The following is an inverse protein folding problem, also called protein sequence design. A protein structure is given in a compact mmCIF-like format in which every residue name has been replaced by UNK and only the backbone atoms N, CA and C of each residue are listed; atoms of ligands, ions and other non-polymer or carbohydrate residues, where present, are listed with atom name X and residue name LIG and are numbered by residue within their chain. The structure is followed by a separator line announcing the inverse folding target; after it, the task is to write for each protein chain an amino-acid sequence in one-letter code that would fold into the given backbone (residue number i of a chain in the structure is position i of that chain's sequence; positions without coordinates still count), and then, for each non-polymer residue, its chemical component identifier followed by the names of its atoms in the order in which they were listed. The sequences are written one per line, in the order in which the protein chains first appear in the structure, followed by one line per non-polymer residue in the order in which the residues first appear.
data_IF_854055587956
#
_entry.id   IF_854055587956
#
_cell.length_a   1.000
_cell.length_b   1.000
_cell.length_c   1.000
_cell.angle_alpha   90.00
_cell.angle_beta   90.00
_cell.angle_gamma   90.00
#
_symmetry.space_group_name_H-M   'P 1'
#
loop_
_entity.id
_entity.type
_entity.pdbx_description
1 polymer ?
#
# COMPACT_ATOMS: atom_id res chain seq x y z
N UNK A 1 -13.57 -0.11 22.03
CA UNK A 1 -11.83 0.13 21.86
C UNK A 1 -11.99 0.63 20.84
N UNK A 2 -12.29 1.71 20.49
CA UNK A 2 -12.02 2.23 18.77
C UNK A 2 -10.61 3.29 18.24
N UNK A 3 -9.63 2.66 19.05
CA UNK A 3 -8.22 3.09 18.96
C UNK A 3 -6.83 2.25 18.17
N UNK A 4 -7.70 1.29 17.79
CA UNK A 4 -6.96 0.00 17.84
C UNK A 4 -6.58 -0.21 16.33
N UNK A 5 -7.76 -0.55 15.39
CA UNK A 5 -7.55 -0.60 14.07
C UNK A 5 -6.86 0.40 12.99
N UNK A 6 -6.00 -0.32 12.21
CA UNK A 6 -5.37 0.37 11.15
C UNK A 6 -6.05 0.01 10.10
N UNK A 7 -6.79 -1.15 10.17
CA UNK A 7 -7.28 -1.14 8.65
C UNK A 7 -8.45 -0.51 8.50
N UNK A 8 -8.58 0.45 7.57
CA UNK A 8 -9.48 1.28 7.29
C UNK A 8 -10.82 0.41 5.99
N UNK A 9 -10.24 -0.29 5.13
CA UNK A 9 -10.52 -1.29 3.97
C UNK A 9 -9.95 -1.88 3.97
N UNK A 10 -10.17 -3.39 3.24
CA UNK A 10 -9.98 -4.27 2.44
C UNK A 10 -10.61 -5.44 1.93
N UNK A 11 -10.10 -5.49 0.52
CA UNK A 11 -10.78 -6.53 -0.10
C UNK A 11 -10.16 -7.73 -0.84
N UNK A 12 -10.18 -9.06 -1.39
CA UNK A 12 -9.60 -9.98 -1.95
C UNK A 12 -10.52 -9.45 -3.38
N UNK A 13 -9.65 -9.69 -4.50
CA UNK A 13 -10.51 -9.56 -6.30
C UNK A 13 -10.50 -11.32 -6.91
N UNK A 14 -11.84 -11.95 -7.21
CA UNK A 14 -11.71 -12.82 -7.88
C UNK A 14 -10.65 -13.34 -9.07
N UNK A 15 -10.10 -12.13 -9.79
CA UNK A 15 -9.27 -12.61 -10.74
C UNK A 15 -7.79 -11.66 -10.12
N UNK A 16 -6.70 -11.79 -11.07
CA UNK A 16 -6.16 -10.86 -11.22
C UNK A 16 -6.10 -10.03 -11.71
N UNK A 17 -5.64 -8.50 -10.90
CA UNK A 17 -5.49 -7.15 -11.84
C UNK A 17 -3.82 -6.73 -11.83
N UNK A 18 -3.62 -6.21 -12.80
CA UNK A 18 -2.42 -5.86 -13.32
C UNK A 18 -2.16 -4.43 -12.43
N UNK A 19 -0.69 -4.57 -12.39
CA UNK A 19 -0.04 -3.29 -11.52
C UNK A 19 -0.42 -2.13 -11.97
N UNK A 20 -0.28 -1.91 -13.85
CA UNK A 20 -0.76 -0.76 -14.20
C UNK A 20 -2.26 -0.68 -14.26
N UNK A 21 -3.68 -1.50 -14.17
CA UNK A 21 -4.71 -1.07 -14.14
C UNK A 21 -4.92 -0.84 -13.36
N UNK A 22 -4.22 -1.22 -11.79
CA UNK A 22 -4.54 -0.77 -10.17
C UNK A 22 -4.39 0.54 -10.41
N UNK A 23 -2.86 0.91 -10.66
CA UNK A 23 -2.90 2.45 -11.04
C UNK A 23 -3.52 3.35 -11.23
N UNK A 24 -3.86 3.32 -12.54
CA UNK A 24 -5.45 3.52 -13.23
C UNK A 24 -6.24 4.03 -12.80
N UNK A 25 -7.23 2.82 -12.20
CA UNK A 25 -7.60 3.26 -11.27
C UNK A 25 -7.91 3.82 -9.98
N UNK A 26 -6.96 3.63 -9.16
CA UNK A 26 -6.61 4.78 -8.03
C UNK A 26 -5.72 6.01 -8.09
N UNK A 27 -5.85 6.37 -9.62
CA UNK A 27 -5.09 7.46 -10.26
C UNK A 27 -3.69 7.99 -9.57
N UNK A 28 -3.00 6.32 -9.38
CA UNK A 28 -1.60 6.63 -9.03
C UNK A 28 -0.85 6.68 -9.76
N UNK A 29 0.66 7.92 -8.95
CA UNK A 29 1.57 7.90 -9.91
C UNK A 29 2.54 6.89 -9.11
N UNK A 30 3.34 6.09 -9.92
CA UNK A 30 4.76 5.58 -9.18
C UNK A 30 5.50 6.58 -9.51
N UNK A 31 6.56 6.51 -8.49
CA UNK A 31 7.75 7.38 -8.32
C UNK A 31 8.96 7.04 -7.84
N UNK A 32 9.40 5.72 -7.78
CA UNK A 32 10.10 4.64 -7.78
C UNK A 32 10.75 4.17 -9.20
N UNK A 33 11.79 4.99 -10.09
CA UNK A 33 12.04 4.14 -11.61
C UNK A 33 12.97 2.84 -11.51
N UNK A 34 13.22 2.05 -12.54
CA UNK A 34 13.44 1.26 -13.06
C UNK A 34 13.24 -0.43 -12.24
N UNK A 35 11.63 -0.20 -11.84
CA UNK A 35 10.93 -1.49 -11.28
C UNK A 35 10.29 -2.44 -12.35
N UNK A 36 10.48 -3.72 -12.89
CA UNK A 36 9.73 -4.46 -13.95
C UNK A 36 8.55 -4.80 -12.94
N UNK A 37 7.63 -4.03 -13.05
CA UNK A 37 5.96 -4.45 -12.61
C UNK A 37 5.44 -5.71 -12.95
N UNK A 38 6.04 -7.20 -12.81
CA UNK A 38 5.30 -8.66 -13.11
C UNK A 38 4.53 -8.87 -12.00
N UNK A 39 4.61 -8.36 -11.11
CA UNK A 39 3.78 -9.23 -9.80
C UNK A 39 2.25 -9.09 -10.25
N UNK A 40 0.95 -9.34 -10.32
CA UNK A 40 -0.15 -8.94 -10.15
C UNK A 40 -0.82 -8.50 -8.77
N UNK A 41 -1.75 -8.28 -8.87
CA UNK A 41 -2.26 -7.56 -7.80
C UNK A 41 -3.89 -8.75 -7.58
N UNK A 42 -3.85 -9.53 -6.13
CA UNK A 42 -5.34 -10.48 -6.13
C UNK A 42 -6.17 -9.47 -4.71
N UNK A 43 -6.19 -8.48 -4.48
CA UNK A 43 -6.45 -7.16 -3.40
C UNK A 43 -5.88 -6.35 -3.32
N UNK A 44 -6.53 -5.67 -2.27
CA UNK A 44 -5.68 -4.02 -1.72
C UNK A 44 -6.28 -4.42 0.30
N UNK A 45 -5.31 -3.79 0.77
CA UNK A 45 -5.62 -2.95 2.27
C UNK A 45 -5.06 -1.45 2.17
N UNK A 46 -6.47 -0.33 2.56
CA UNK A 46 -6.00 0.95 3.23
C UNK A 46 -5.73 0.83 4.24
N UNK A 47 -4.82 1.58 5.07
CA UNK A 47 -4.55 1.16 6.22
C UNK A 47 -3.95 2.30 7.10
N UNK A 48 -4.22 3.07 7.86
CA UNK A 48 -4.09 4.22 8.66
C UNK A 48 -2.36 4.01 9.08
N UNK A 49 -1.38 4.68 8.22
CA UNK A 49 0.01 4.84 8.95
C UNK A 49 0.30 4.76 10.41
N UNK A 50 -0.68 5.82 10.57
CA UNK A 50 -0.08 6.55 12.23
C UNK A 50 -0.39 4.98 13.43
N UNK A 51 -1.59 4.93 13.17
CA UNK A 51 -2.31 3.97 13.83
C UNK A 51 -1.61 2.14 13.69
N UNK A 52 -1.30 2.41 12.40
CA UNK A 52 -0.05 0.92 12.36
C UNK A 52 1.03 0.79 12.91
N UNK A 53 2.05 2.00 12.94
CA UNK A 53 2.86 1.76 13.56
C UNK A 53 3.06 2.06 14.82
N UNK A 54 2.23 2.49 15.28
CA UNK A 54 1.50 2.64 16.85
C UNK A 54 1.35 1.11 17.97
N UNK A 55 0.04 0.20 17.05
CA UNK A 55 -0.11 -0.57 17.95
C UNK A 55 -0.35 -2.00 17.13
N UNK A 56 0.30 -1.96 15.60
CA UNK A 56 0.18 -3.67 15.14
C UNK A 56 1.75 -4.03 15.87
N UNK A 57 1.75 -5.17 16.11
CA UNK A 57 2.97 -6.09 15.98
C UNK A 57 2.75 -7.08 14.73
N UNK A 58 3.81 -7.67 14.76
CA UNK A 58 4.43 -8.28 13.66
C UNK A 58 3.66 -9.43 13.17
N UNK A 59 2.30 -10.06 13.94
CA UNK A 59 1.37 -10.91 13.97
C UNK A 59 0.31 -9.89 13.79
N UNK A 60 -0.46 -8.90 13.69
CA UNK A 60 -1.03 -8.02 13.40
C UNK A 60 -0.94 -7.63 12.06
N UNK A 61 0.54 -7.47 11.71
CA UNK A 61 0.82 -6.95 10.15
C UNK A 61 0.54 -8.17 9.18
N UNK A 62 0.49 -9.08 9.96
CA UNK A 62 -0.27 -10.68 8.67
C UNK A 62 -1.62 -10.78 8.55
N UNK A 63 -2.19 -9.48 9.15
CA UNK A 63 -3.45 -9.50 9.08
C UNK A 63 -3.93 -8.45 7.82
N UNK A 64 -2.66 -7.65 7.92
CA UNK A 64 -2.75 -6.27 6.48
C UNK A 64 -2.61 -7.58 5.19
N UNK A 65 -2.41 -8.52 4.99
CA UNK A 65 -2.02 -9.66 3.80
C UNK A 65 -3.40 -10.19 3.47
N UNK A 66 -4.67 -10.35 4.03
CA UNK A 66 -5.65 -10.99 3.90
C UNK A 66 -5.14 -12.53 3.31
N UNK A 67 -6.24 -12.52 2.31
CA UNK A 67 -5.92 -14.12 1.67
C UNK A 67 -4.18 -14.02 0.79
N UNK A 68 -4.33 -13.48 0.46
CA UNK A 68 -3.26 -13.48 -0.59
C UNK A 68 -1.72 -12.13 -0.32
N UNK A 69 -0.98 -12.28 0.17
CA UNK A 69 0.46 -11.29 -0.44
C UNK A 69 0.70 -10.89 -1.43
N UNK A 70 0.28 -11.19 -2.49
CA UNK A 70 0.47 -10.52 -3.78
C UNK A 70 -0.83 -9.79 -3.83
N UNK A 71 -0.83 -8.04 -2.90
CA UNK A 71 -1.55 -7.37 -3.10
C UNK A 71 -0.98 -6.17 -3.18
N UNK A 72 -1.67 -4.71 -2.98
CA UNK A 72 -1.39 -3.37 -3.08
C UNK A 72 -1.81 -3.16 -1.15
N UNK A 73 -0.99 -2.52 -0.86
CA UNK A 73 -0.86 -1.48 0.39
C UNK A 73 -0.65 0.15 0.73
N UNK A 74 -1.96 0.34 0.84
CA UNK A 74 -2.49 1.96 0.63
C UNK A 74 -2.36 2.88 1.97
N UNK A 75 -1.20 3.27 2.43
CA UNK A 75 -1.28 4.13 3.53
C UNK A 75 -1.72 5.50 3.56
N UNK A 76 -2.89 5.76 4.35
CA UNK A 76 -3.69 6.96 4.42
C UNK A 76 -2.81 7.70 6.04
N UNK A 77 -2.56 8.82 5.84
CA UNK A 77 -2.16 9.72 7.47
C UNK A 77 -0.18 10.09 6.87
N UNK A 78 -0.07 9.45 6.00
CA UNK A 78 1.41 9.42 5.52
C UNK A 78 2.23 11.52 5.74
N UNK A 79 2.73 11.36 6.27
CA UNK A 79 3.84 12.61 6.22
C UNK A 79 4.87 11.93 5.33
N UNK A 80 5.65 11.57 5.28
CA UNK A 80 6.72 11.28 4.82
C UNK A 80 6.81 10.13 4.42
N UNK A 81 6.58 8.85 4.72
CA UNK A 81 6.61 7.59 4.24
C UNK A 81 7.54 7.03 4.54
N UNK A 82 8.73 7.08 5.87
CA UNK A 82 9.81 6.03 5.72
C UNK A 82 9.18 5.10 6.73
N UNK A 83 8.58 5.40 7.39
CA UNK A 83 7.92 3.85 8.56
C UNK A 83 7.24 2.79 7.62
N UNK A 84 6.77 3.30 6.46
CA UNK A 84 5.82 2.24 6.12
C UNK A 84 6.62 1.44 5.20
N UNK A 85 7.76 1.99 4.48
CA UNK A 85 8.34 1.35 3.55
C UNK A 85 10.09 0.70 4.83
N UNK A 86 10.25 1.21 5.28
CA UNK A 86 11.09 0.40 6.68
C UNK A 86 10.22 -0.87 7.37
N UNK A 87 8.98 -0.93 7.39
CA UNK A 87 8.30 -1.63 8.10
C UNK A 87 8.38 -3.31 7.05
N UNK A 88 7.64 -2.73 5.79
CA UNK A 88 7.93 -3.57 4.49
C UNK A 88 9.43 -4.03 4.23
N UNK A 89 10.58 -3.38 4.27
CA UNK A 89 11.79 -4.15 4.17
C UNK A 89 12.25 -4.80 5.42
N UNK A 90 11.92 -4.38 6.37
CA UNK A 90 11.88 -5.77 7.94
C UNK A 90 11.26 -6.84 8.05
N UNK A 91 10.04 -6.49 7.04
CA UNK A 91 8.93 -8.04 7.12
C UNK A 91 9.67 -8.83 5.87
N UNK A 92 9.27 -10.47 6.25
CA UNK A 92 9.61 -11.61 4.81
C UNK A 92 8.21 -10.83 3.69
N UNK A 93 7.22 -10.64 4.34
CA UNK A 93 6.23 -10.80 2.96
C UNK A 93 6.36 -9.63 2.61
N UNK A 94 6.43 -9.43 1.00
CA UNK A 94 6.53 -8.31 0.62
C UNK A 94 4.97 -8.06 -0.27
N UNK A 95 4.46 -6.96 -0.39
CA UNK A 95 3.14 -6.32 -1.45
C UNK A 95 3.86 -6.68 -2.74
N UNK A 96 2.56 -7.15 -3.65
CA UNK A 96 2.94 -6.01 -4.75
C UNK A 96 2.72 -4.99 -5.59
N UNK A 97 2.60 -3.93 -4.55
CA UNK A 97 2.64 -2.25 -4.56
C UNK A 97 1.98 -1.51 -3.30
N UNK A 98 2.43 -0.74 -3.33
CA UNK A 98 2.69 0.52 -2.17
C UNK A 98 2.06 1.65 -2.62
N UNK A 99 1.39 2.06 -2.14
CA UNK A 99 0.23 3.43 -2.53
C UNK A 99 0.38 4.60 -0.80
N UNK A 100 1.01 5.98 -1.14
CA UNK A 100 0.61 6.71 -0.12
C UNK A 100 -0.89 7.73 -0.92
N UNK A 101 -1.30 8.11 0.14
CA UNK A 101 -2.40 8.41 0.01
C UNK A 101 -2.37 10.33 0.52
N UNK A 102 -2.18 11.20 -0.89
CA UNK A 102 -2.10 12.33 -0.89
C UNK A 102 -0.93 12.94 0.66
N UNK A 103 0.14 12.05 0.08
CA UNK A 103 1.31 12.64 1.40
C UNK A 103 1.72 13.64 1.36
N UNK A 104 2.40 14.43 2.29
CA UNK A 104 2.85 16.00 2.45
C UNK A 104 4.38 15.69 1.36
N UNK A 105 5.24 15.02 1.79
CA UNK A 105 6.18 14.66 0.81
C UNK A 105 6.48 13.49 0.85
N UNK A 106 7.24 12.81 -0.26
CA UNK A 106 7.72 11.74 0.34
C UNK A 106 9.16 11.68 0.07
N UNK A 107 10.00 10.70 1.12
CA UNK A 107 11.37 10.85 1.46
C UNK A 107 12.04 10.13 0.67
N UNK A 108 12.91 10.46 0.63
CA UNK A 108 14.41 9.62 -0.66
C UNK A 108 14.58 8.50 0.01
N UNK A 109 14.87 8.27 1.07
CA UNK A 109 14.97 6.37 1.94
C UNK A 109 13.50 5.51 1.70
N UNK A 110 12.62 6.28 1.30
CA UNK A 110 11.07 5.30 0.86
C UNK A 110 11.45 4.55 -0.06
N UNK A 111 11.63 5.59 -1.05
CA UNK A 111 11.78 5.58 -2.71
C UNK A 111 12.57 4.83 -2.63
N UNK A 112 13.91 4.67 -2.12
CA UNK A 112 15.31 3.90 -2.11
C UNK A 112 14.75 2.70 -1.48
N UNK A 113 14.19 2.25 -0.65
CA UNK A 113 13.64 1.36 -0.45
C UNK A 113 12.99 0.08 -0.96
N UNK A 114 11.74 0.92 -1.83
CA UNK A 114 10.95 0.54 -2.52
C UNK A 114 11.37 -0.08 -4.09
N UNK A 115 12.89 0.89 -4.71
CA UNK A 115 13.11 0.33 -5.48
C UNK A 115 14.58 -0.89 -5.05
N UNK A 116 15.05 -1.01 -4.22
CA UNK A 116 15.46 -2.35 -3.61
C UNK A 116 14.59 -3.54 -3.62
N UNK A 117 13.60 -3.17 -2.93
CA UNK A 117 12.51 -4.65 -2.80
C UNK A 117 11.50 -5.00 -4.29
N UNK A 118 11.98 -3.64 -5.05
CA UNK A 118 11.40 -4.06 -6.50
C UNK A 118 9.99 -4.00 -6.48
N UNK A 119 9.68 -3.16 -5.33
CA UNK A 119 7.94 -2.96 -5.03
C UNK A 119 7.58 -1.15 -5.53
N UNK A 120 6.17 -1.16 -6.64
CA UNK A 120 6.32 0.14 -7.17
C UNK A 120 5.72 0.68 -5.73
N UNK A 121 6.54 1.81 -5.57
CA UNK A 121 5.78 3.01 -4.81
C UNK A 121 5.35 3.52 -5.73
N UNK A 122 3.85 4.61 -5.24
CA UNK A 122 3.04 5.07 -6.21
C UNK A 122 2.53 6.18 -5.07
N UNK A 123 2.09 6.82 -5.31
CA UNK A 123 1.09 8.26 -4.24
C UNK A 123 0.35 8.44 -5.46
N UNK A 124 -1.24 9.05 -4.66
CA UNK A 124 -2.84 9.15 -5.34
C UNK A 124 -2.84 10.68 -4.83
N UNK A 125 -3.54 11.27 -5.61
CA UNK A 125 -4.31 12.75 -4.87
C UNK A 125 -5.77 12.23 -4.12
N UNK A 126 -6.32 11.02 -4.77
CA UNK A 126 -7.70 10.70 -3.77
C UNK A 126 -7.73 10.63 -2.81
N UNK A 127 -8.91 11.40 -2.12
CA UNK A 127 -9.01 10.55 -0.57
C UNK A 127 -9.65 9.35 -0.45
N UNK A 128 -9.77 8.99 0.60
CA UNK A 128 -9.62 7.41 1.00
C UNK A 128 -11.04 7.09 0.51
N UNK A 129 -12.19 8.21 0.90
CA UNK A 129 -13.59 8.14 0.07
C UNK A 129 -13.85 7.77 -1.45
N UNK A 130 -12.53 8.12 -2.09
CA UNK A 130 -12.89 8.35 -3.52
C UNK A 130 -12.21 7.28 -3.80
N UNK A 131 -11.37 6.40 -3.17
CA UNK A 131 -10.42 5.43 -3.51
C UNK A 131 -11.22 4.44 -3.40
N UNK A 132 -12.32 3.66 -2.19
CA UNK A 132 -13.06 3.18 -1.98
C UNK A 132 -14.14 3.19 -3.30
N UNK A 133 -14.76 4.08 -3.52
CA UNK A 133 -15.86 4.16 -4.65
C UNK A 133 -14.92 3.49 -6.24
N UNK A 134 -13.71 3.92 -5.92
CA UNK A 134 -13.04 3.64 -7.91
C UNK A 134 -13.05 2.28 -7.30
N UNK A 135 -12.30 1.63 -6.37
CA UNK A 135 -11.77 0.28 -6.39
C UNK A 135 -12.96 -0.51 -6.76
N UNK A 136 -13.75 -0.49 -6.32
CA UNK A 136 -15.51 -0.79 -6.78
C UNK A 136 -15.62 -1.44 -7.97
N UNK A 137 -15.02 -0.90 -8.87
CA UNK A 137 -14.90 -1.75 -10.16
C UNK A 137 -14.01 -2.88 -10.78
N UNK A 138 -13.15 -3.08 -10.08
CA UNK A 138 -12.39 -4.26 -9.66
C UNK A 138 -12.38 -5.11 -9.16
#
# INVERSE_FOLDING_TARGET
TYGEEAIIDMRDFPYEVSVDKFMEVTEAKIINSEVEFKRPIYGYTILDSLKAILHYNSFDYLRVYGWSIDRALIFTGVHYGRSPMVAIRAHPLKPSAVIYVQPHKVDELAVKLATIENIPLAVTELGVKKLKEKLTVL
#
